data_IF_647367540335
#
_entry.id   IF_647367540335
#
_cell.length_a   1.000
_cell.length_b   1.000
_cell.length_c   1.000
_cell.angle_alpha   90.00
_cell.angle_beta   90.00
_cell.angle_gamma   90.00
#
_symmetry.space_group_name_H-M   'P 1'
#
loop_
_entity.id
_entity.type
_entity.pdbx_description
1 polymer ?
#
# COMPACT_ATOMS: atom_id res chain seq x y z
N UNK A 1 9.00 9.46 12.34
CA UNK A 1 10.34 8.81 11.33
C UNK A 1 9.45 7.44 11.27
N UNK A 2 9.17 6.32 10.65
CA UNK A 2 9.41 4.63 11.17
C UNK A 2 10.82 4.56 10.10
N UNK A 3 11.35 3.29 11.05
CA UNK A 3 12.37 2.69 10.24
C UNK A 3 12.83 1.51 10.73
N UNK A 4 13.53 0.86 10.01
CA UNK A 4 13.49 -1.09 10.10
C UNK A 4 14.98 -1.52 9.46
N UNK A 5 15.47 -2.06 10.32
CA UNK A 5 16.85 -3.24 10.07
C UNK A 5 16.96 -4.37 9.58
N UNK A 6 17.63 -4.88 8.75
CA UNK A 6 17.25 -5.99 8.20
C UNK A 6 18.66 -6.97 7.63
N UNK A 7 18.63 -8.02 8.94
CA UNK A 7 19.86 -8.62 8.40
C UNK A 7 19.43 -9.83 7.72
N UNK A 8 20.15 -10.67 7.10
CA UNK A 8 19.85 -12.03 6.45
C UNK A 8 20.83 -12.50 5.80
N UNK A 9 21.09 -14.02 5.86
CA UNK A 9 22.25 -15.10 4.94
C UNK A 9 21.66 -15.66 3.78
N UNK A 10 21.98 -15.39 3.05
CA UNK A 10 22.27 -15.86 1.54
C UNK A 10 23.08 -17.24 0.97
N UNK A 11 22.93 -17.85 -0.04
CA UNK A 11 24.19 -18.89 -0.04
C UNK A 11 25.27 -17.59 -1.57
N UNK A 12 26.34 -17.71 -0.98
CA UNK A 12 27.77 -16.75 -1.79
C UNK A 12 27.14 -16.68 -3.09
N UNK A 13 26.98 -17.49 -4.02
CA UNK A 13 26.52 -17.83 -5.87
C UNK A 13 26.12 -17.20 -5.60
N UNK A 14 24.68 -16.42 -4.57
CA UNK A 14 24.04 -15.64 -5.33
C UNK A 14 24.25 -13.92 -5.03
N UNK A 15 25.47 -13.78 -4.37
CA UNK A 15 26.12 -12.84 -4.36
C UNK A 15 25.74 -11.53 -5.29
N UNK A 16 25.97 -11.85 -6.48
CA UNK A 16 25.53 -11.11 -8.04
C UNK A 16 24.29 -10.65 -7.92
N UNK A 17 23.63 -11.38 -8.19
CA UNK A 17 22.15 -11.48 -7.75
C UNK A 17 21.62 -10.19 -6.83
N UNK A 18 21.85 -10.64 -5.20
CA UNK A 18 21.70 -9.96 -4.21
C UNK A 18 22.27 -8.71 -4.33
N UNK A 19 23.32 -8.25 -4.76
CA UNK A 19 23.90 -6.79 -5.18
C UNK A 19 23.27 -6.22 -6.00
N UNK A 20 22.83 -6.92 -7.15
CA UNK A 20 21.68 -6.08 -8.34
C UNK A 20 20.20 -6.10 -7.60
N UNK A 21 19.75 -6.72 -6.99
CA UNK A 21 18.75 -5.90 -6.55
C UNK A 21 18.80 -5.28 -5.73
N UNK A 22 19.33 -4.95 -4.46
CA UNK A 22 20.08 -4.29 -3.69
C UNK A 22 20.45 -2.70 -4.35
N UNK A 23 20.86 -2.76 -5.54
CA UNK A 23 21.10 -1.39 -6.14
C UNK A 23 19.94 -0.93 -6.70
N UNK A 24 19.09 -1.65 -7.46
CA UNK A 24 17.73 -1.55 -7.60
C UNK A 24 16.89 -0.64 -6.77
N UNK A 25 16.43 -1.61 -5.01
CA UNK A 25 16.12 -1.05 -4.43
C UNK A 25 16.44 0.08 -3.67
N UNK A 26 17.88 0.33 -3.51
CA UNK A 26 18.73 2.15 -2.89
C UNK A 26 18.28 2.95 -3.91
N UNK A 27 17.58 2.75 -5.63
CA UNK A 27 17.17 3.51 -6.55
C UNK A 27 15.77 3.95 -6.22
N UNK A 28 14.99 3.18 -6.31
CA UNK A 28 13.35 3.25 -5.58
C UNK A 28 13.34 3.94 -4.76
N UNK A 29 13.97 3.83 -3.21
CA UNK A 29 14.16 4.33 -2.09
C UNK A 29 14.50 5.97 -2.28
N UNK A 30 15.23 5.93 -2.96
CA UNK A 30 16.01 7.67 -3.44
C UNK A 30 14.79 8.47 -3.93
N UNK A 31 14.24 7.64 -5.26
CA UNK A 31 13.27 8.47 -5.83
C UNK A 31 11.98 8.82 -4.99
N UNK A 32 11.84 7.96 -3.94
CA UNK A 32 10.66 8.23 -2.68
C UNK A 32 11.02 8.93 -2.13
N UNK A 33 12.02 9.57 -1.95
CA UNK A 33 12.96 10.10 -0.53
C UNK A 33 13.08 9.02 0.46
N UNK A 34 13.51 8.05 0.45
CA UNK A 34 13.58 6.74 1.73
C UNK A 34 14.95 6.86 1.98
N UNK A 35 15.47 6.75 3.24
CA UNK A 35 16.79 6.53 3.56
C UNK A 35 16.98 5.06 3.20
N UNK A 36 18.06 4.97 2.61
CA UNK A 36 18.43 3.19 1.94
C UNK A 36 20.33 2.86 2.37
N UNK A 37 20.05 2.22 3.54
CA UNK A 37 21.62 1.80 3.18
C UNK A 37 22.09 -0.18 3.40
N UNK A 38 22.32 -0.06 2.17
CA UNK A 38 23.15 -1.79 2.46
C UNK A 38 24.24 -2.14 2.73
N UNK A 39 24.21 -3.26 2.86
CA UNK A 39 26.11 -4.19 2.60
C UNK A 39 25.81 -5.68 2.38
N UNK A 40 26.85 -6.23 1.57
CA UNK A 40 26.56 -7.51 1.53
C UNK A 40 28.03 -7.85 1.43
N UNK A 41 28.23 -9.35 2.23
CA UNK A 41 29.84 -10.00 2.54
C UNK A 41 29.79 -10.73 1.42
N UNK A 42 30.61 -11.32 1.22
CA UNK A 42 31.39 -12.59 0.25
C UNK A 42 30.91 -14.13 0.76
N UNK A 43 31.07 -13.76 2.09
CA UNK A 43 30.76 -14.93 3.09
C UNK A 43 28.71 -15.31 3.27
N UNK A 44 28.47 -14.58 2.41
CA UNK A 44 27.04 -14.46 2.16
C UNK A 44 26.12 -14.00 3.49
N UNK A 45 26.42 -12.70 4.07
CA UNK A 45 25.58 -11.92 4.81
C UNK A 45 25.50 -10.93 4.35
N UNK A 46 23.75 -10.42 4.47
CA UNK A 46 23.25 -9.25 3.86
C UNK A 46 22.96 -8.21 5.17
N UNK A 47 22.93 -7.00 5.13
CA UNK A 47 22.39 -6.00 5.61
C UNK A 47 21.71 -4.96 4.92
N UNK A 48 20.42 -4.60 5.38
CA UNK A 48 19.83 -3.71 4.75
C UNK A 48 19.16 -2.35 5.55
N UNK A 49 19.46 -1.49 5.75
CA UNK A 49 18.61 -0.26 6.91
C UNK A 49 17.42 0.62 5.86
N UNK A 50 16.73 0.97 6.46
CA UNK A 50 15.53 2.04 5.62
C UNK A 50 15.41 2.93 6.80
N UNK A 51 14.56 3.62 6.51
CA UNK A 51 13.96 4.92 7.44
C UNK A 51 13.58 5.91 6.65
N UNK A 52 12.18 6.22 6.98
CA UNK A 52 11.20 6.89 6.07
C UNK A 52 10.00 7.42 6.39
N UNK A 53 8.72 7.87 6.39
CA UNK A 53 7.59 7.22 6.58
C UNK A 53 6.89 6.41 6.44
N UNK A 54 5.97 6.19 7.53
CA UNK A 54 5.90 4.39 7.38
C UNK A 54 4.82 4.19 6.33
N UNK A 55 4.25 4.62 5.79
CA UNK A 55 3.46 4.77 4.18
C UNK A 55 4.07 4.50 3.37
N UNK A 56 5.19 5.22 3.14
CA UNK A 56 6.15 5.12 2.40
C UNK A 56 6.72 4.33 2.14
N UNK A 57 7.62 3.33 3.31
CA UNK A 57 7.80 2.08 3.51
C UNK A 57 7.19 1.20 2.76
N UNK A 58 5.61 1.09 2.82
CA UNK A 58 5.09 0.69 2.53
C UNK A 58 4.49 0.39 1.30
N UNK A 59 4.46 1.55 0.69
CA UNK A 59 5.23 1.90 -1.18
C UNK A 59 6.06 1.53 -1.26
N UNK A 60 7.22 1.72 -0.79
CA UNK A 60 8.30 1.14 -1.38
C UNK A 60 8.52 -0.71 -1.06
N UNK A 61 7.79 -1.12 -0.14
CA UNK A 61 7.46 -2.44 -0.29
C UNK A 61 7.14 -2.90 -1.03
N UNK A 62 5.74 -2.60 -1.68
CA UNK A 62 4.77 -2.90 -2.99
C UNK A 62 5.92 -2.76 -4.18
N UNK A 63 6.18 -1.04 -4.58
CA UNK A 63 6.88 -1.32 -5.45
C UNK A 63 8.25 -2.49 -5.66
N UNK A 64 9.27 -2.34 -4.43
CA UNK A 64 9.99 -3.89 -4.68
C UNK A 64 9.27 -4.84 -5.08
N UNK A 65 8.65 -5.55 -4.60
CA UNK A 65 7.45 -6.04 -5.01
C UNK A 65 7.15 -7.02 -6.37
N UNK A 66 7.08 -5.72 -7.36
CA UNK A 66 7.12 -5.66 -8.73
C UNK A 66 8.76 -5.70 -9.48
N UNK A 67 9.71 -4.98 -8.79
CA UNK A 67 10.51 -4.88 -9.36
C UNK A 67 11.51 -5.49 -9.40
N UNK A 68 11.95 -6.33 -8.11
CA UNK A 68 12.76 -6.54 -7.34
C UNK A 68 12.80 -8.55 -8.15
N UNK A 69 11.50 -9.06 -8.39
CA UNK A 69 11.67 -10.48 -8.94
C UNK A 69 12.49 -10.46 -10.50
N UNK A 70 11.90 -9.06 -11.34
CA UNK A 70 12.28 -9.41 -12.88
C UNK A 70 13.86 -8.83 -12.58
N UNK A 71 14.29 -8.09 -11.76
CA UNK A 71 15.10 -7.56 -11.81
C UNK A 71 16.46 -8.79 -11.49
N UNK A 72 15.72 -9.56 -10.53
CA UNK A 72 16.62 -10.79 -9.91
C UNK A 72 17.11 -12.11 -11.24
N UNK A 73 15.52 -11.81 -11.65
CA UNK A 73 15.53 -13.10 -13.10
C UNK A 73 16.55 -12.06 -14.33
N UNK A 74 16.90 -11.13 -14.35
CA UNK A 74 17.67 -10.62 -15.27
C UNK A 74 18.82 -10.62 -15.26
N UNK A 75 19.05 -11.10 -13.74
CA UNK A 75 20.67 -10.59 -13.34
C UNK A 75 21.00 -12.14 -13.72
N UNK A 76 22.10 -11.97 -14.61
CA UNK A 76 23.15 -13.14 -14.65
C UNK A 76 23.31 -13.82 -13.60
N UNK A 77 23.73 -14.95 -13.14
CA UNK A 77 23.52 -16.14 -11.76
C UNK A 77 23.74 -17.44 -11.82
N UNK A 78 24.18 -18.33 -11.22
CA UNK A 78 24.43 -19.91 -11.01
C UNK A 78 23.07 -20.32 -11.48
N UNK A 79 22.09 -19.96 -11.14
CA UNK A 79 20.89 -21.08 -11.02
C UNK A 79 19.78 -20.43 -11.99
N UNK A 80 18.81 -21.11 -12.53
CA UNK A 80 18.18 -20.49 -13.96
C UNK A 80 17.25 -19.12 -13.20
N UNK A 81 16.13 -18.13 -14.42
CA UNK A 81 16.22 -17.30 -14.60
C UNK A 81 15.03 -17.47 -13.25
N UNK A 82 14.08 -18.47 -13.55
CA UNK A 82 13.41 -18.60 -12.58
C UNK A 82 13.12 -19.17 -11.22
N UNK A 83 14.24 -19.23 -10.73
CA UNK A 83 15.08 -19.55 -9.23
C UNK A 83 14.96 -17.94 -8.85
N UNK A 84 16.10 -17.40 -9.91
CA UNK A 84 16.25 -15.83 -9.40
C UNK A 84 15.21 -15.38 -8.96
N UNK A 85 13.92 -15.26 -10.04
CA UNK A 85 13.17 -14.84 -10.37
C UNK A 85 12.19 -15.04 -8.37
N UNK A 86 11.95 -16.09 -8.34
CA UNK A 86 11.37 -16.88 -6.23
C UNK A 86 12.41 -16.05 -5.38
N UNK A 87 13.76 -15.94 -5.90
CA UNK A 87 14.39 -14.85 -5.28
C UNK A 87 14.24 -13.92 -5.25
N UNK A 88 14.27 -13.08 -5.75
CA UNK A 88 13.81 -11.54 -5.37
C UNK A 88 12.24 -11.77 -4.49
N UNK A 89 11.60 -12.45 -5.11
CA UNK A 89 10.66 -12.74 -4.01
C UNK A 89 10.80 -12.62 -2.56
N UNK A 90 11.71 -13.92 -2.44
CA UNK A 90 11.70 -14.12 -0.63
C UNK A 90 13.07 -12.89 -0.54
N UNK A 91 13.44 -11.92 -0.97
CA UNK A 91 14.23 -10.92 -0.47
C UNK A 91 13.30 -9.76 0.11
N UNK A 92 12.05 -9.68 -1.06
CA UNK A 92 10.56 -8.80 -0.55
C UNK A 92 9.64 -9.28 0.82
N UNK A 93 9.45 -10.44 1.00
CA UNK A 93 9.52 -11.19 1.86
C UNK A 93 10.09 -11.33 3.47
N UNK A 94 11.34 -11.28 3.04
CA UNK A 94 12.24 -11.07 4.37
C UNK A 94 12.05 -9.19 5.00
N UNK A 95 12.14 -8.22 3.59
CA UNK A 95 11.61 -6.75 4.17
C UNK A 95 10.60 -6.65 4.83
N UNK A 96 9.39 -7.31 4.08
CA UNK A 96 7.94 -7.41 4.85
C UNK A 96 8.25 -7.93 6.05
N UNK A 97 8.93 -8.96 6.59
CA UNK A 97 8.76 -9.39 8.26
C UNK A 97 9.48 -8.73 9.05
N UNK A 98 10.20 -8.37 8.18
CA UNK A 98 11.31 -6.99 9.31
C UNK A 98 10.33 -6.29 9.40
N UNK A 99 9.51 -5.69 8.67
CA UNK A 99 9.05 -4.37 8.78
C UNK A 99 7.76 -4.07 9.67
N UNK A 100 7.23 -5.73 9.82
CA UNK A 100 6.20 -6.02 10.76
C UNK A 100 6.45 -6.79 11.57
N UNK A 101 7.77 -6.76 12.76
CA UNK A 101 8.32 -7.38 13.55
C UNK A 101 7.93 -8.96 13.44
N UNK A 102 8.00 -9.46 12.41
CA UNK A 102 7.32 -11.25 12.46
C UNK A 102 8.40 -11.89 13.25
N UNK A 103 9.95 -11.28 12.80
CA UNK A 103 10.75 -11.78 13.28
C UNK A 103 10.97 -12.21 14.85
N UNK A 104 10.59 -11.11 15.91
CA UNK A 104 10.39 -11.14 16.99
C UNK A 104 10.15 -11.82 17.47
N UNK A 105 8.75 -12.94 17.40
CA UNK A 105 8.79 -13.93 17.80
C UNK A 105 9.82 -14.58 18.13
N UNK A 106 10.62 -14.79 17.22
CA UNK A 106 11.97 -16.09 17.15
C UNK A 106 13.19 -15.28 18.11
N UNK A 107 13.24 -14.36 18.68
CA UNK A 107 14.16 -13.82 19.56
C UNK A 107 14.02 -13.92 20.79
N UNK A 108 12.78 -14.18 21.43
CA UNK A 108 12.04 -15.09 22.29
C UNK A 108 12.72 -16.29 22.66
N UNK A 109 13.05 -17.29 21.43
CA UNK A 109 13.89 -18.58 21.41
C UNK A 109 15.43 -18.65 21.29
N UNK A 110 15.51 -17.76 20.27
CA UNK A 110 16.88 -17.11 19.81
C UNK A 110 17.36 -15.90 19.42
N UNK A 111 17.99 -15.23 20.33
CA UNK A 111 18.36 -13.93 20.36
C UNK A 111 19.32 -13.50 19.20
N UNK A 112 19.97 -14.06 18.63
CA UNK A 112 20.59 -14.24 17.25
C UNK A 112 19.74 -14.77 15.71
N UNK A 113 18.91 -15.12 16.03
CA UNK A 113 17.78 -15.88 14.70
C UNK A 113 18.42 -14.32 13.83
N UNK A 114 18.86 -15.13 12.50
CA UNK A 114 18.61 -14.44 11.37
C UNK A 114 18.35 -15.56 10.04
N UNK A 115 17.06 -14.22 9.55
CA UNK A 115 16.68 -15.38 7.82
C UNK A 115 17.14 -15.45 7.21
N UNK A 116 17.19 -16.82 6.25
CA UNK A 116 17.96 -17.20 5.34
C UNK A 116 16.93 -16.67 3.86
N UNK A 117 17.40 -16.08 3.40
CA UNK A 117 17.06 -15.39 1.54
C UNK A 117 17.00 -16.92 1.16
N UNK A 118 15.23 -17.19 0.64
CA UNK A 118 14.85 -18.19 -0.05
C UNK A 118 14.18 -18.12 -0.95
N UNK A 119 14.40 -19.46 -2.28
CA UNK A 119 13.47 -18.73 -3.18
C UNK A 119 11.96 -19.42 -3.21
N UNK A 120 10.66 -18.52 -3.47
CA UNK A 120 9.78 -18.59 -2.74
C UNK A 120 8.95 -17.94 -4.06
N UNK A 121 7.43 -18.43 -4.39
CA UNK A 121 6.49 -18.42 -4.99
C UNK A 121 5.90 -16.95 -5.41
N UNK A 122 5.61 -16.30 -4.22
CA UNK A 122 4.82 -15.19 -3.53
C UNK A 122 5.61 -14.16 -2.54
N UNK A 123 5.51 -13.00 -2.76
CA UNK A 123 6.73 -12.66 -1.15
C UNK A 123 5.10 -11.75 -0.44
N UNK A 124 4.48 -11.88 0.92
CA UNK A 124 3.82 -11.52 1.49
C UNK A 124 3.91 -10.23 2.26
N UNK A 125 3.62 -9.09 0.89
CA UNK A 125 3.55 -8.06 1.03
C UNK A 125 2.35 -7.76 1.97
N UNK A 126 2.23 -6.89 2.34
CA UNK A 126 1.00 -6.25 3.56
C UNK A 126 -0.04 -5.18 2.33
N UNK A 127 -1.00 -5.12 2.52
CA UNK A 127 -1.36 -4.03 1.36
C UNK A 127 -1.19 -2.57 2.68
N UNK A 128 -0.88 -1.00 1.45
CA UNK A 128 -0.55 -0.31 2.05
C UNK A 128 -1.43 0.39 2.49
N UNK A 129 -2.91 0.33 2.36
CA UNK A 129 -4.33 0.23 3.29
C UNK A 129 -5.21 -0.65 3.29
N UNK A 130 -5.60 -0.70 4.53
CA UNK A 130 -6.44 -2.38 5.10
C UNK A 130 -8.14 -1.78 4.88
N UNK A 131 -8.19 -2.15 4.36
CA UNK A 131 -10.12 -2.01 4.05
C UNK A 131 -10.69 -3.48 4.83
N UNK A 132 -10.87 -3.55 5.98
CA UNK A 132 -11.16 -4.80 6.00
C UNK A 132 -12.78 -4.82 6.70
N UNK A 133 -13.74 -5.21 6.45
CA UNK A 133 -14.53 -5.28 6.89
C UNK A 133 -15.35 -6.06 7.66
N UNK A 134 -14.31 -6.88 8.32
CA UNK A 134 -14.44 -8.26 9.60
C UNK A 134 -14.66 -9.10 8.45
N UNK A 135 -15.22 -10.41 9.01
CA UNK A 135 -15.60 -11.43 8.69
C UNK A 135 -16.90 -11.92 8.50
N UNK A 136 -18.14 -10.90 8.17
CA UNK A 136 -19.41 -10.68 8.31
C UNK A 136 -19.72 -10.78 6.95
N UNK A 137 -18.67 -10.13 6.14
CA UNK A 137 -19.50 -9.93 4.64
C UNK A 137 -18.49 -10.04 3.83
N UNK A 138 -17.93 -11.54 3.32
CA UNK A 138 -17.19 -11.76 2.50
C UNK A 138 -17.12 -10.31 0.74
N UNK A 139 -18.35 -10.63 0.48
CA UNK A 139 -18.90 -10.27 -0.46
C UNK A 139 -18.26 -8.48 -1.11
N UNK A 140 -18.07 -7.90 0.08
CA UNK A 140 -17.78 -6.42 0.40
C UNK A 140 -16.37 -6.89 0.49
N UNK A 141 -15.89 -7.49 1.78
CA UNK A 141 -14.11 -7.97 1.65
C UNK A 141 -13.70 -7.72 -0.03
N UNK A 142 -14.59 -9.34 -0.54
CA UNK A 142 -13.81 -8.98 -2.15
C UNK A 142 -13.44 -7.80 -3.04
N UNK A 143 -14.65 -6.97 -3.03
CA UNK A 143 -14.77 -5.85 -3.41
C UNK A 143 -13.65 -4.59 -3.30
N UNK A 144 -13.43 -4.57 -1.70
CA UNK A 144 -12.30 -3.58 -1.29
C UNK A 144 -11.07 -4.04 -1.44
N UNK A 145 -11.24 -5.37 -1.85
CA UNK A 145 -9.66 -5.71 -1.99
C UNK A 145 -9.59 -5.34 -3.71
N UNK A 146 -9.91 -5.10 -4.24
CA UNK A 146 -10.12 -4.41 -5.91
C UNK A 146 -9.58 -3.16 -5.85
N UNK A 147 -10.42 -2.32 -4.52
CA UNK A 147 -9.90 -0.70 -4.03
C UNK A 147 -8.55 -0.83 -3.70
N UNK A 148 -8.08 -1.80 -2.65
CA UNK A 148 -7.10 -1.76 -2.08
C UNK A 148 -5.76 -1.84 -3.09
N UNK A 149 -6.30 -2.40 -4.05
CA UNK A 149 -5.29 -2.76 -5.21
C UNK A 149 -4.73 -1.84 -5.80
N UNK A 150 -6.16 -0.77 -6.44
CA UNK A 150 -5.76 0.55 -7.25
C UNK A 150 -5.37 1.88 -6.50
N UNK A 151 -5.72 1.51 -4.85
CA UNK A 151 -4.89 3.02 -4.37
C UNK A 151 -3.50 2.31 -4.42
N UNK A 152 -2.87 0.73 -3.87
CA UNK A 152 -2.00 0.82 -4.36
C UNK A 152 -0.81 0.95 -5.60
N UNK A 153 -2.00 0.77 -6.90
CA UNK A 153 -1.36 0.81 -8.01
C UNK A 153 -0.82 2.67 -8.06
N UNK A 154 -1.36 3.41 -7.09
CA UNK A 154 -1.92 4.78 -7.96
C UNK A 154 -0.55 5.40 -6.81
N UNK A 155 -0.89 4.95 -5.62
CA UNK A 155 0.86 4.86 -5.29
C UNK A 155 1.98 5.07 -5.76
N UNK A 156 2.40 3.74 -6.76
CA UNK A 156 2.95 3.81 -7.48
C UNK A 156 3.36 4.29 -9.09
N UNK A 157 1.88 4.74 -9.31
CA UNK A 157 1.63 5.77 -10.53
C UNK A 157 1.52 4.62 -11.66
N UNK A 158 1.20 3.66 -11.50
CA UNK A 158 0.60 2.34 -12.64
C UNK A 158 -0.69 2.35 -13.07
N UNK A 159 -1.79 3.27 -12.44
CA UNK A 159 -2.56 3.48 -12.82
C UNK A 159 -3.39 4.68 -12.89
N UNK A 160 -5.02 5.18 -13.95
CA UNK A 160 -4.82 5.92 -14.48
C UNK A 160 -6.06 6.77 -13.39
N UNK A 161 -5.73 7.82 -12.73
CA UNK A 161 -6.48 8.71 -12.54
C UNK A 161 -8.12 8.72 -12.20
N UNK A 162 -8.89 8.30 -13.47
CA UNK A 162 -10.37 8.38 -13.47
C UNK A 162 -10.67 6.93 -12.73
N UNK A 163 -9.48 5.74 -13.19
CA UNK A 163 -10.09 4.71 -12.41
C UNK A 163 -10.00 4.22 -10.97
N UNK A 164 -8.38 5.29 -10.61
CA UNK A 164 -8.74 5.55 -8.98
C UNK A 164 -10.21 6.28 -8.06
N UNK A 165 -10.47 7.29 -8.71
CA UNK A 165 -11.53 7.78 -8.92
C UNK A 165 -13.21 7.09 -8.36
N UNK A 166 -13.03 6.24 -9.88
CA UNK A 166 -14.48 5.62 -9.62
C UNK A 166 -14.16 4.50 -8.59
N UNK A 167 -13.52 3.99 -8.12
CA UNK A 167 -12.72 2.86 -7.26
C UNK A 167 -12.78 3.25 -5.78
N UNK A 168 -13.01 4.14 -5.57
CA UNK A 168 -12.55 5.52 -4.28
C UNK A 168 -13.89 5.35 -3.92
N UNK A 169 -15.25 6.14 -5.38
CA UNK A 169 -16.24 6.29 -5.07
C UNK A 169 -16.87 5.21 -5.01
N UNK A 170 -16.95 3.89 -5.04
CA UNK A 170 -17.46 2.22 -5.60
C UNK A 170 -17.27 2.06 -3.95
N UNK A 171 -16.16 2.19 -3.25
CA UNK A 171 -15.61 1.52 -2.04
C UNK A 171 -16.28 2.19 -1.39
N UNK A 172 -16.67 3.78 -1.26
CA UNK A 172 -17.47 4.39 -0.44
C UNK A 172 -18.43 3.82 -0.51
N UNK A 173 -19.58 4.09 -1.15
CA UNK A 173 -20.61 3.77 -1.77
C UNK A 173 -21.19 2.29 -1.04
N UNK A 174 -20.56 1.28 -1.36
CA UNK A 174 -20.35 0.12 -0.46
C UNK A 174 -20.72 0.36 1.03
N UNK A 175 -19.43 0.30 1.60
CA UNK A 175 -19.53 0.50 2.88
C UNK A 175 -20.51 1.58 3.56
N UNK A 176 -21.09 3.04 3.07
CA UNK A 176 -21.71 3.49 2.98
C UNK A 176 -23.53 3.02 3.22
N UNK A 177 -23.31 1.95 2.09
CA UNK A 177 -24.91 1.16 2.43
C UNK A 177 -25.10 0.65 3.14
N UNK A 178 -23.85 -0.35 3.64
CA UNK A 178 -23.77 -1.40 4.85
C UNK A 178 -24.18 -0.41 6.03
N UNK A 179 -23.27 0.68 6.48
CA UNK A 179 -23.19 0.95 7.64
C UNK A 179 -24.57 1.87 7.50
N UNK A 180 -25.39 2.60 6.66
CA UNK A 180 -26.77 2.99 6.83
C UNK A 180 -27.56 1.81 6.75
N UNK A 181 -27.68 1.05 6.33
CA UNK A 181 -28.42 -0.28 5.95
C UNK A 181 -29.61 0.78 5.33
N UNK A 182 -29.43 0.99 4.48
CA UNK A 182 -30.36 2.18 2.60
C UNK A 182 -31.12 0.88 2.01
N UNK A 183 -32.00 0.97 1.31
CA UNK A 183 -32.08 0.16 -0.05
C UNK A 183 -30.88 0.47 -0.78
N UNK A 184 -30.58 -0.57 -1.88
CA UNK A 184 -29.64 -0.60 -2.53
C UNK A 184 -29.72 0.25 -4.04
N UNK A 185 -31.05 0.65 -4.41
CA UNK A 185 -31.12 1.76 -4.83
C UNK A 185 -31.02 3.30 -4.56
N UNK A 186 -30.57 3.34 -3.27
CA UNK A 186 -30.29 5.19 -2.55
C UNK A 186 -29.21 5.63 -2.94
N UNK A 187 -29.56 6.55 -3.85
CA UNK A 187 -28.33 7.72 -4.54
C UNK A 187 -27.42 8.30 -3.50
N UNK A 188 -26.33 8.14 -3.83
CA UNK A 188 -24.97 8.91 -3.03
C UNK A 188 -25.19 9.83 -2.22
N UNK A 189 -25.80 10.52 -2.29
CA UNK A 189 -25.89 11.86 -1.44
C UNK A 189 -27.14 11.73 -0.53
N UNK A 190 -27.56 11.01 -0.95
CA UNK A 190 -28.76 10.81 0.41
C UNK A 190 -28.05 9.31 1.36
N UNK A 191 -27.46 8.55 1.03
CA UNK A 191 -26.26 8.02 1.65
C UNK A 191 -25.51 8.78 2.89
N UNK A 192 -24.90 9.69 2.16
CA UNK A 192 -23.70 11.02 2.78
C UNK A 192 -25.11 11.54 4.25
N UNK A 193 -26.04 11.72 3.54
CA UNK A 193 -27.10 12.64 4.66
C UNK A 193 -27.67 11.58 6.09
N UNK A 194 -27.87 10.54 5.00
CA UNK A 194 -27.88 9.35 6.46
C UNK A 194 -26.83 9.34 7.17
N UNK A 195 -25.58 9.25 6.87
CA UNK A 195 -24.39 8.48 7.54
C UNK A 195 -24.14 9.81 8.85
N UNK A 196 -24.54 10.80 8.12
CA UNK A 196 -24.39 12.10 8.82
C UNK A 196 -25.32 12.36 10.19
N UNK A 197 -26.55 11.88 9.86
CA UNK A 197 -27.26 11.59 11.15
C UNK A 197 -27.57 10.70 11.93
N UNK A 198 -26.68 9.39 11.28
CA UNK A 198 -26.45 8.48 12.07
C UNK A 198 -24.86 9.03 13.43
N UNK A 199 -24.43 9.93 12.55
CA UNK A 199 -23.01 9.80 13.27
C UNK A 199 -21.82 9.56 12.66
N UNK A 200 -21.73 8.75 11.97
CA UNK A 200 -21.03 7.68 11.34
C UNK A 200 -19.49 8.38 10.96
N UNK A 201 -19.21 9.36 11.31
CA UNK A 201 -18.24 10.73 10.50
C UNK A 201 -18.72 12.03 11.30
N UNK A 202 -17.47 12.40 11.96
CA UNK A 202 -17.21 13.69 12.61
C UNK A 202 -17.80 15.25 11.70
N UNK A 203 -18.56 15.71 12.05
CA UNK A 203 -18.78 17.34 11.22
C UNK A 203 -17.81 18.52 11.39
N UNK A 204 -16.18 18.01 11.67
CA UNK A 204 -15.09 18.67 12.08
C UNK A 204 -14.67 18.30 10.92
N UNK A 205 -13.50 19.46 9.93
CA UNK A 205 -12.37 19.12 9.35
C UNK A 205 -11.24 18.58 9.82
N UNK A 206 -10.85 17.45 8.33
CA UNK A 206 -10.01 16.55 9.06
C UNK A 206 -8.95 16.98 8.67
N UNK A 207 -8.37 17.97 9.43
CA UNK A 207 -7.13 18.75 9.98
C UNK A 207 -5.93 17.89 10.19
N UNK A 208 -5.80 16.85 10.18
CA UNK A 208 -4.42 16.12 10.44
C UNK A 208 -4.28 15.51 9.03
N UNK A 209 -5.20 15.04 8.40
CA UNK A 209 -5.04 14.43 7.05
C UNK A 209 -4.52 14.88 6.38
N UNK A 210 -5.02 16.20 5.62
CA UNK A 210 -4.24 17.30 4.92
C UNK A 210 -2.74 17.75 5.12
N UNK A 211 -1.98 17.75 3.93
CA UNK A 211 -0.85 18.67 4.04
C UNK A 211 -0.78 20.26 4.29
N UNK A 212 -2.09 20.81 4.06
CA UNK A 212 -2.21 21.95 4.27
C UNK A 212 -3.65 22.20 5.29
N UNK A 213 -3.85 22.15 6.54
CA UNK A 213 -5.22 22.15 7.13
C UNK A 213 -5.98 23.52 6.71
N UNK A 214 -5.25 23.84 6.31
CA UNK A 214 -6.28 25.74 5.43
C UNK A 214 -7.46 24.82 4.79
N UNK A 215 -7.04 23.98 3.85
CA UNK A 215 -7.76 23.60 2.94
C UNK A 215 -8.43 22.15 3.37
N UNK A 216 -8.48 21.91 4.36
CA UNK A 216 -8.82 20.28 4.66
C UNK A 216 -10.50 20.19 5.00
N UNK A 217 -11.01 19.48 3.85
CA UNK A 217 -12.89 19.37 4.18
C UNK A 217 -12.85 18.43 5.01
N UNK A 218 -14.61 18.84 5.16
CA UNK A 218 -15.05 17.49 6.30
C UNK A 218 -15.58 16.79 5.26
N UNK A 219 -15.31 15.48 6.04
CA UNK A 219 -16.23 14.48 5.52
C UNK A 219 -17.10 14.13 4.58
N UNK A 220 -18.00 15.01 5.00
CA UNK A 220 -19.09 15.41 4.34
C UNK A 220 -18.64 15.83 2.66
N UNK A 221 -17.73 17.10 2.78
CA UNK A 221 -17.50 17.72 1.75
C UNK A 221 -16.46 16.65 0.80
N UNK A 222 -15.51 16.12 1.11
CA UNK A 222 -14.70 14.94 0.38
C UNK A 222 -15.84 14.42 -0.35
N UNK A 223 -16.46 13.35 0.31
CA UNK A 223 -17.18 12.58 -0.45
C UNK A 223 -18.22 13.47 -1.56
N UNK A 224 -18.71 14.75 -1.50
CA UNK A 224 -19.46 15.03 -2.45
C UNK A 224 -18.41 15.72 -3.45
N UNK A 225 -17.18 15.98 -3.21
CA UNK A 225 -16.06 16.39 -4.01
C UNK A 225 -15.74 14.76 -4.97
N UNK A 226 -15.77 13.79 -4.07
CA UNK A 226 -15.43 12.91 -5.23
C UNK A 226 -16.58 12.44 -6.08
N UNK A 227 -17.99 12.67 -5.61
CA UNK A 227 -18.76 12.23 -6.72
C UNK A 227 -18.87 13.06 -7.46
N UNK A 228 -18.63 14.13 -7.89
CA UNK A 228 -18.29 15.64 -8.47
C UNK A 228 -17.58 15.33 -9.57
N UNK A 229 -15.97 14.64 -8.69
CA UNK A 229 -15.52 14.27 -10.06
C UNK A 229 -15.47 13.34 -10.86
N UNK A 230 -16.22 12.02 -9.88
CA UNK A 230 -15.86 11.02 -10.80
C UNK A 230 -17.25 11.18 -12.03
N UNK A 231 -18.49 12.38 -11.38
CA UNK A 231 -19.33 12.06 -13.11
C UNK A 231 -18.46 13.10 -13.98
N UNK A 232 -17.79 14.26 -13.67
CA UNK A 232 -16.67 14.79 -14.52
C UNK A 232 -15.97 14.13 -15.47
N UNK A 233 -15.56 12.81 -14.66
CA UNK A 233 -14.69 12.22 -15.53
C UNK A 233 -15.13 11.18 -16.28
N UNK A 234 -16.58 10.80 -16.16
CA UNK A 234 -17.27 9.83 -16.99
C UNK A 234 -18.17 10.79 -18.81
N UNK A 235 -18.41 11.92 -18.31
CA UNK A 235 -19.20 12.58 -19.02
C UNK A 235 -18.08 13.73 -19.64
N UNK A 236 -16.75 13.75 -19.96
CA UNK A 236 -15.76 14.21 -20.56
C UNK A 236 -15.67 16.05 -20.70
N UNK A 237 -16.01 16.35 -19.82
CA UNK A 237 -15.90 17.83 -19.48
C UNK A 237 -14.64 18.81 -18.90
N UNK A 238 -14.01 18.21 -18.04
CA UNK A 238 -13.21 19.24 -17.64
C UNK A 238 -12.47 18.50 -16.29
N UNK A 239 -12.38 17.04 -16.14
CA UNK A 239 -11.72 16.56 -14.88
C UNK A 239 -10.84 16.56 -15.19
N UNK A 240 -9.81 17.06 -13.79
CA UNK A 240 -8.89 16.95 -12.97
C UNK A 240 -8.34 16.03 -11.95
N UNK A 241 -9.28 14.74 -12.19
CA UNK A 241 -8.95 13.41 -11.40
C UNK A 241 -7.66 13.43 -10.79
N UNK A 242 -6.17 14.22 -11.65
CA UNK A 242 -4.90 13.71 -11.13
C UNK A 242 -4.80 15.12 -10.22
N UNK A 243 -5.21 16.05 -10.29
CA UNK A 243 -4.70 17.26 -9.43
C UNK A 243 -5.83 17.59 -7.83
N UNK A 244 -7.21 16.58 -8.40
CA UNK A 244 -7.54 16.18 -7.00
C UNK A 244 -7.16 15.12 -6.25
N UNK A 245 -6.96 14.04 -6.58
CA UNK A 245 -6.50 12.94 -6.14
C UNK A 245 -5.08 13.30 -5.36
N UNK A 246 -4.14 14.19 -5.96
CA UNK A 246 -2.72 14.72 -5.52
C UNK A 246 -2.92 15.43 -4.27
N UNK A 247 -4.46 16.06 -3.90
CA UNK A 247 -4.55 16.95 -2.52
C UNK A 247 -5.32 15.88 -2.03
N UNK A 248 -6.26 15.29 -2.05
CA UNK A 248 -7.52 14.43 -1.66
C UNK A 248 -7.20 12.72 -1.56
N UNK A 249 -6.30 12.49 -2.04
CA UNK A 249 -6.29 10.83 -1.87
C UNK A 249 -5.69 10.29 -0.33
N UNK A 250 -4.71 10.73 0.36
CA UNK A 250 -4.88 10.44 1.37
C UNK A 250 -5.85 10.52 2.55
N UNK A 251 -6.30 12.04 2.68
CA UNK A 251 -8.08 12.27 3.52
C UNK A 251 -9.15 10.98 3.04
N UNK A 252 -9.03 10.88 1.29
CA UNK A 252 -10.04 10.02 1.34
C UNK A 252 -9.68 8.40 1.58
N UNK A 253 -8.71 7.69 1.11
CA UNK A 253 -8.04 6.55 2.00
C UNK A 253 -7.78 6.43 3.19
N UNK A 254 -7.96 7.62 4.16
CA UNK A 254 -8.10 7.02 5.75
C UNK A 254 -9.35 6.97 6.20
N UNK A 255 -10.15 7.56 5.97
CA UNK A 255 -11.98 8.09 5.71
C UNK A 255 -12.09 6.78 5.34
N UNK A 256 -11.69 5.46 4.03
CA UNK A 256 -11.97 4.43 4.08
C UNK A 256 -11.80 3.31 4.68
N UNK A 257 -10.18 3.56 5.34
CA UNK A 257 -9.96 2.76 6.10
C UNK A 257 -11.18 2.66 7.67
N UNK A 258 -11.40 3.93 8.15
CA UNK A 258 -11.86 4.42 9.09
C UNK A 258 -13.72 4.02 9.00
N UNK A 259 -14.34 3.79 8.11
CA UNK A 259 -15.41 3.59 7.21
C UNK A 259 -15.62 1.29 7.25
N UNK A 260 -14.71 1.24 7.02
CA UNK A 260 -14.25 -0.27 6.92
C UNK A 260 -14.52 -1.41 8.13
N UNK A 261 -13.90 0.02 9.02
CA UNK A 261 -13.80 -0.80 10.70
C UNK A 261 -15.03 -0.47 11.23
N UNK A 262 -16.21 0.16 10.57
CA UNK A 262 -17.56 0.60 11.14
C UNK A 262 -18.76 -0.72 10.55
N UNK A 263 -18.15 -1.25 9.31
CA UNK A 263 -19.19 -1.90 8.51
C UNK A 263 -19.13 -3.68 9.50
#
# INVERSE_FOLDING_TARGET
MAGFDATFVFRPENLGVVRAMNAAAQRRAREMNIRWKSRTTEDGVGYTAMDGWSYGLDVLLERLRRDLPTIAEATPGWRSASYRRRLGNGYVDILTKYRCDWYDRYYKTNDSYVPTLRAIRSSSVWPIHSLWPGSGDQELGMRLVVAQTVMAAWCIQEVEPEVVIEELHTAAELMLKRITQMPDRTKFPDLIREARRKRVFSAEPMTFVYADPKRALTVQQLLKSLLRERNESKHGGRSQAESWLEENFWPIADLLESLSAQV
#
